data_IF_210794179786
#
_entry.id   IF_210794179786
#
_cell.length_a   1.000
_cell.length_b   1.000
_cell.length_c   1.000
_cell.angle_alpha   90.00
_cell.angle_beta   90.00
_cell.angle_gamma   90.00
#
_symmetry.space_group_name_H-M   'P 1'
#
loop_
_entity.id
_entity.type
_entity.pdbx_description
1 polymer ?
#
# COMPACT_ATOMS: atom_id res chain seq x y z
N UNK A 1 35.13 -8.55 23.03
CA UNK A 1 34.84 -7.54 22.33
C UNK A 1 34.10 -6.65 23.43
N UNK A 2 34.59 -5.72 23.76
CA UNK A 2 33.93 -4.86 24.74
C UNK A 2 33.05 -3.71 23.37
N UNK A 3 32.04 -3.58 23.59
CA UNK A 3 30.90 -2.72 23.05
C UNK A 3 31.08 -1.60 24.03
N UNK A 4 31.75 -0.28 23.37
CA UNK A 4 31.36 1.10 24.46
C UNK A 4 30.11 1.65 23.96
N UNK A 5 29.55 1.05 25.03
CA UNK A 5 28.42 1.73 25.10
C UNK A 5 28.04 2.84 25.62
N UNK A 6 29.10 3.55 26.32
CA UNK A 6 28.68 5.06 26.71
C UNK A 6 30.19 5.92 26.30
N UNK A 7 30.47 6.68 25.03
CA UNK A 7 31.06 7.11 24.58
C UNK A 7 30.79 8.41 25.98
N UNK A 8 32.29 9.25 26.50
CA UNK A 8 31.98 10.27 27.02
C UNK A 8 31.21 11.66 26.37
N UNK A 9 30.60 12.50 26.65
CA UNK A 9 29.55 13.74 26.31
C UNK A 9 30.91 14.72 25.53
N UNK A 10 31.91 14.23 25.94
CA UNK A 10 33.06 14.90 24.09
C UNK A 10 33.21 14.68 23.70
N UNK A 11 32.41 13.53 22.97
CA UNK A 11 31.89 12.83 21.42
C UNK A 11 30.91 12.76 21.28
N UNK A 12 30.02 13.57 21.89
CA UNK A 12 28.57 14.21 21.71
C UNK A 12 28.57 14.89 20.23
N UNK A 13 27.43 14.24 19.20
CA UNK A 13 27.35 15.03 17.65
C UNK A 13 27.42 16.19 18.02
N UNK A 14 27.83 17.38 17.52
CA UNK A 14 27.28 18.58 17.78
C UNK A 14 25.75 18.75 16.86
N UNK A 15 24.88 19.61 18.05
CA UNK A 15 23.99 19.75 17.51
C UNK A 15 23.28 20.01 16.31
N UNK A 16 22.57 19.42 15.52
CA UNK A 16 21.84 19.66 14.29
C UNK A 16 21.84 21.10 13.55
N UNK A 17 22.78 21.62 12.63
CA UNK A 17 22.59 23.19 12.65
C UNK A 17 21.21 23.26 11.83
N UNK A 18 20.41 22.71 11.84
CA UNK A 18 19.29 22.79 11.10
C UNK A 18 17.92 21.89 11.90
N UNK A 19 17.31 22.77 12.18
CA UNK A 19 15.64 21.99 13.44
C UNK A 19 14.93 22.56 12.01
N UNK A 20 14.09 21.37 11.07
CA UNK A 20 12.89 21.70 10.64
C UNK A 20 12.20 22.69 11.45
N UNK A 21 11.54 23.44 11.15
CA UNK A 21 10.02 24.04 11.79
C UNK A 21 8.84 22.97 12.13
N UNK A 22 8.61 23.07 13.07
CA UNK A 22 7.32 22.37 13.73
C UNK A 22 6.09 22.09 12.59
N UNK A 23 5.73 21.27 12.22
CA UNK A 23 4.85 21.03 11.16
C UNK A 23 3.53 21.44 11.75
N UNK A 24 3.10 22.58 11.68
CA UNK A 24 1.71 23.25 12.26
C UNK A 24 0.44 22.05 11.32
N UNK A 25 0.14 21.87 12.26
CA UNK A 25 -1.69 21.35 11.74
C UNK A 25 -2.52 22.19 11.43
N UNK A 26 -3.29 22.19 10.44
CA UNK A 26 -3.91 23.45 9.80
C UNK A 26 -5.20 23.68 10.96
N UNK A 27 -5.25 24.87 11.12
CA UNK A 27 -6.60 24.79 12.45
C UNK A 27 -7.88 24.36 12.14
N UNK A 28 -8.08 24.28 10.77
CA UNK A 28 -9.16 23.33 10.55
C UNK A 28 -9.54 21.71 11.37
N UNK A 29 -8.72 20.84 11.19
CA UNK A 29 -8.62 19.87 11.56
C UNK A 29 -8.76 19.54 13.16
N UNK A 30 -8.71 20.54 13.81
CA UNK A 30 -8.83 20.82 15.29
C UNK A 30 -10.42 21.51 15.60
N UNK A 31 -10.84 21.88 14.85
CA UNK A 31 -11.95 22.31 14.79
C UNK A 31 -13.30 21.86 15.20
N UNK A 32 -13.87 22.36 15.76
CA UNK A 32 -15.36 21.29 16.46
C UNK A 32 -16.04 20.86 15.19
N UNK A 33 -16.05 21.19 14.84
CA UNK A 33 -17.40 21.04 13.32
C UNK A 33 -16.46 19.68 12.41
N UNK A 34 -14.97 19.79 12.07
CA UNK A 34 -14.46 18.49 12.05
C UNK A 34 -14.54 17.13 12.90
N UNK A 35 -14.30 17.89 13.88
CA UNK A 35 -14.61 16.61 15.02
C UNK A 35 -15.90 15.78 15.19
N UNK A 36 -16.98 16.87 15.17
CA UNK A 36 -18.24 16.68 15.03
C UNK A 36 -18.67 15.31 14.08
N UNK A 37 -18.12 16.00 12.69
CA UNK A 37 -18.24 15.40 11.56
C UNK A 37 -17.50 13.71 11.13
N UNK A 38 -16.59 13.62 11.92
CA UNK A 38 -15.60 12.59 12.00
C UNK A 38 -16.29 11.49 13.00
N UNK A 39 -16.86 12.14 14.17
CA UNK A 39 -17.43 11.32 14.95
C UNK A 39 -18.82 10.65 14.81
N UNK A 40 -19.54 11.68 13.42
CA UNK A 40 -21.01 11.43 13.14
C UNK A 40 -20.55 9.78 11.89
N UNK A 41 -19.70 10.33 11.33
CA UNK A 41 -19.22 9.29 10.31
C UNK A 41 -18.63 7.57 11.25
N UNK A 42 -18.01 7.99 12.41
CA UNK A 42 -17.92 6.75 13.09
C UNK A 42 -19.18 5.91 13.59
N UNK A 43 -19.66 6.24 13.59
CA UNK A 43 -21.13 6.00 14.35
C UNK A 43 -21.94 5.93 12.74
N UNK A 44 -22.17 5.99 11.84
CA UNK A 44 -22.88 5.97 10.96
C UNK A 44 -22.50 4.82 9.90
N UNK A 45 -21.06 4.55 10.09
CA UNK A 45 -20.04 3.86 8.95
C UNK A 45 -19.80 2.51 9.47
N UNK A 46 -19.38 2.51 10.78
CA UNK A 46 -18.50 1.93 11.80
C UNK A 46 -16.98 2.69 12.02
N UNK A 47 -16.25 2.03 13.35
CA UNK A 47 -15.11 2.71 13.54
C UNK A 47 -14.12 2.06 13.11
N UNK A 48 -14.39 1.32 11.34
CA UNK A 48 -13.31 0.80 11.23
C UNK A 48 -12.38 1.28 9.77
N UNK A 49 -11.38 0.59 9.25
CA UNK A 49 -11.20 1.69 7.95
C UNK A 49 -11.55 1.08 6.86
N UNK A 50 -12.28 1.75 5.86
CA UNK A 50 -12.72 1.39 4.14
C UNK A 50 -11.99 0.69 3.52
N UNK A 51 -10.95 0.55 4.08
CA UNK A 51 -9.60 -0.17 2.74
C UNK A 51 -9.22 -1.24 2.96
N UNK A 52 -9.38 -1.57 4.54
CA UNK A 52 -8.30 -3.11 5.57
C UNK A 52 -9.32 -3.43 6.25
N UNK A 53 -10.43 -2.95 6.92
CA UNK A 53 -11.23 -3.45 8.05
C UNK A 53 -10.55 -3.47 9.54
N UNK A 54 -9.60 -2.77 9.46
CA UNK A 54 -9.16 -2.57 10.80
C UNK A 54 -9.46 -1.73 11.62
N UNK A 55 -9.71 -2.09 12.68
CA UNK A 55 -10.56 -0.86 13.76
C UNK A 55 -9.49 -0.04 14.39
N UNK A 56 -7.50 -0.05 14.31
CA UNK A 56 -6.75 0.32 15.24
C UNK A 56 -6.87 1.79 14.57
N UNK A 57 -6.60 2.42 15.58
CA UNK A 57 -6.46 4.18 15.23
C UNK A 57 -6.84 4.91 13.72
N UNK A 58 -8.71 4.29 13.57
CA UNK A 58 -9.00 4.98 12.67
C UNK A 58 -9.31 6.54 12.68
N UNK A 59 -9.28 7.47 11.82
CA UNK A 59 -9.12 8.90 11.58
C UNK A 59 -9.96 9.24 10.22
N UNK A 60 -10.51 10.35 10.59
CA UNK A 60 -11.32 10.85 9.22
C UNK A 60 -9.99 11.32 7.89
N UNK A 61 -10.28 11.29 7.10
CA UNK A 61 -9.29 11.67 5.91
C UNK A 61 -9.86 12.07 4.81
N UNK A 62 -9.84 13.22 3.95
CA UNK A 62 -10.31 13.96 3.40
C UNK A 62 -9.75 12.98 1.67
N UNK A 63 -10.92 12.77 1.10
CA UNK A 63 -10.99 12.13 -0.58
C UNK A 63 -9.68 13.09 -1.43
N UNK A 64 -10.60 14.04 -1.46
CA UNK A 64 -9.76 14.96 -2.28
C UNK A 64 -9.15 15.70 -1.38
N UNK A 65 -8.09 16.42 -1.18
CA UNK A 65 -6.99 17.65 -0.49
C UNK A 65 -7.64 18.87 -0.18
N UNK A 66 -7.85 19.58 1.18
CA UNK A 66 -8.49 20.93 1.04
C UNK A 66 -7.80 22.02 0.01
N UNK A 67 -5.98 21.54 -0.31
CA UNK A 67 -5.40 21.85 -0.81
C UNK A 67 -5.96 21.97 -2.38
N UNK A 68 -6.44 21.05 -3.11
CA UNK A 68 -6.69 20.96 -4.44
C UNK A 68 -8.38 21.19 -4.64
N UNK A 69 -8.59 22.06 -3.42
CA UNK A 69 -10.31 22.38 -3.83
C UNK A 69 -11.49 21.25 -2.98
N UNK A 70 -10.82 20.40 -2.47
CA UNK A 70 -12.25 19.59 -1.88
C UNK A 70 -12.58 20.32 -1.13
N UNK A 71 -14.50 19.83 -0.24
CA UNK A 71 -15.25 20.39 0.10
C UNK A 71 -14.75 19.80 2.08
N UNK A 72 -15.18 20.48 2.91
CA UNK A 72 -14.05 20.67 3.44
C UNK A 72 -15.00 19.40 4.89
N UNK A 73 -16.69 20.40 4.60
CA UNK A 73 -16.89 19.19 5.79
C UNK A 73 -18.32 18.65 5.21
N UNK A 74 -17.98 18.28 3.80
CA UNK A 74 -18.98 17.20 3.02
C UNK A 74 -18.70 15.58 3.38
N UNK A 75 -19.75 15.00 3.89
CA UNK A 75 -19.20 13.57 4.14
C UNK A 75 -18.82 12.77 3.35
N UNK A 76 -18.77 13.03 1.64
CA UNK A 76 -18.68 12.45 0.77
C UNK A 76 -17.71 12.29 0.46
N UNK A 77 -16.57 13.34 0.78
CA UNK A 77 -15.35 13.52 0.45
C UNK A 77 -14.41 13.17 1.99
N UNK A 78 -15.19 12.79 3.05
CA UNK A 78 -14.17 11.97 4.12
C UNK A 78 -14.28 10.56 3.87
N UNK A 79 -13.21 9.94 4.11
CA UNK A 79 -13.26 8.44 4.33
C UNK A 79 -12.41 8.24 5.51
N UNK A 80 -12.83 6.83 6.81
CA UNK A 80 -12.26 6.50 7.58
C UNK A 80 -11.22 5.25 7.30
N UNK A 81 -9.85 6.36 7.72
CA UNK A 81 -8.75 5.18 7.24
C UNK A 81 -7.85 4.58 8.73
N UNK A 82 -7.16 3.86 8.54
CA UNK A 82 -6.44 3.82 9.46
C UNK A 82 -5.32 4.07 8.91
N UNK A 83 -3.84 4.53 10.49
CA UNK A 83 -2.54 5.11 10.13
C UNK A 83 -1.97 4.45 9.19
N UNK A 84 -2.08 3.05 8.82
CA UNK A 84 -1.11 2.57 7.70
C UNK A 84 -1.74 3.25 6.40
N UNK A 85 -2.73 2.94 5.92
CA UNK A 85 -3.68 3.06 4.90
C UNK A 85 -3.33 4.35 4.62
N UNK A 86 -3.20 5.76 5.53
CA UNK A 86 -3.53 6.97 5.38
C UNK A 86 -2.22 7.29 5.11
N UNK A 87 -1.18 6.53 5.52
CA UNK A 87 0.49 7.06 5.17
C UNK A 87 0.68 6.47 3.95
N UNK A 88 0.08 5.70 3.55
CA UNK A 88 0.14 4.75 1.88
C UNK A 88 -0.57 5.80 1.26
N UNK A 89 -1.59 6.31 1.44
CA UNK A 89 -2.50 7.32 0.76
C UNK A 89 -1.68 9.23 0.64
N UNK A 90 -0.98 9.53 1.74
CA UNK A 90 -0.28 10.23 1.78
C UNK A 90 1.33 10.02 0.99
N UNK A 91 1.98 8.91 1.19
CA UNK A 91 2.82 8.69 -0.21
C UNK A 91 2.61 8.63 -1.22
N UNK A 92 1.52 8.28 -1.83
CA UNK A 92 1.07 8.38 -3.04
C UNK A 92 1.41 9.57 -4.21
N UNK A 93 0.38 10.37 -3.34
CA UNK A 93 0.40 12.03 -3.60
C UNK A 93 1.68 12.17 -3.79
N UNK A 94 2.44 12.61 -2.17
CA UNK A 94 4.07 12.78 -2.57
C UNK A 94 4.72 12.10 -3.62
N UNK A 95 4.18 10.82 -4.40
CA UNK A 95 5.33 10.38 -4.72
C UNK A 95 4.47 11.23 -6.57
N UNK A 96 3.40 11.10 -6.60
CA UNK A 96 2.75 12.03 -7.91
C UNK A 96 3.10 13.29 -8.19
N UNK A 97 2.95 13.84 -6.97
CA UNK A 97 3.72 15.43 -6.67
C UNK A 97 5.48 15.78 -7.76
N UNK A 98 6.13 14.56 -7.07
CA UNK A 98 7.66 14.74 -7.12
C UNK A 98 8.03 14.20 -8.74
N UNK A 99 6.78 13.24 -9.48
CA UNK A 99 6.83 12.62 -10.70
C UNK A 99 7.17 11.52 -10.72
N UNK A 100 7.29 10.98 -9.52
CA UNK A 100 7.96 8.99 -9.15
C UNK A 100 6.77 8.46 -9.31
N UNK A 101 5.67 8.47 -9.77
CA UNK A 101 4.69 8.13 -9.49
C UNK A 101 4.23 6.56 -10.66
N UNK A 102 5.42 6.40 -11.91
CA UNK A 102 5.15 5.57 -12.64
C UNK A 102 6.40 4.95 -13.19
N UNK A 103 6.65 3.92 -12.28
CA UNK A 103 7.28 2.78 -12.86
C UNK A 103 6.18 1.19 -13.21
N UNK A 104 5.87 1.26 -13.82
CA UNK A 104 5.36 0.05 -14.32
C UNK A 104 6.13 -1.07 -13.71
N UNK A 105 5.28 -2.41 -12.87
CA UNK A 105 6.01 -3.13 -13.18
C UNK A 105 5.76 -4.47 -14.20
N UNK A 106 7.38 -3.63 -15.15
CA UNK A 106 8.04 -4.72 -15.95
C UNK A 106 9.38 -5.09 -15.74
N UNK A 107 8.79 -6.29 -15.01
CA UNK A 107 10.40 -7.06 -14.18
C UNK A 107 10.47 -7.74 -13.99
N UNK A 108 9.27 -9.00 -13.95
CA UNK A 108 9.36 -10.32 -13.35
C UNK A 108 9.58 -11.30 -14.76
N UNK A 109 10.09 -10.93 -15.64
CA UNK A 109 10.50 -11.96 -16.07
C UNK A 109 11.02 -13.27 -15.90
N UNK A 110 10.45 -14.38 -15.22
CA UNK A 110 10.27 -15.68 -14.79
C UNK A 110 11.66 -16.51 -15.90
N UNK A 111 12.57 -16.55 -15.55
CA UNK A 111 13.15 -17.17 -16.22
C UNK A 111 12.51 -18.77 -16.59
N UNK A 112 12.42 -19.31 -17.28
CA UNK A 112 11.66 -20.90 -17.53
C UNK A 112 13.33 -21.30 -17.35
N UNK A 113 13.38 -22.56 -16.51
CA UNK A 113 14.47 -23.09 -17.30
C UNK A 113 14.16 -24.00 -18.23
N UNK A 114 15.41 -23.94 -18.87
CA UNK A 114 15.43 -25.18 -20.20
C UNK A 114 15.40 -26.67 -18.99
N UNK A 115 14.43 -27.18 -18.95
CA UNK A 115 14.64 -29.00 -18.84
C UNK A 115 14.66 -30.01 -20.11
N UNK A 116 15.35 -30.65 -20.36
CA UNK A 116 15.53 -31.12 -21.29
C UNK A 116 14.30 -32.26 -20.82
N UNK A 117 13.72 -32.54 -22.51
CA UNK A 117 13.01 -33.89 -22.12
C UNK A 117 12.65 -34.92 -24.00
N UNK A 118 13.89 -34.88 -24.45
CA UNK A 118 14.15 -35.67 -25.79
C UNK A 118 13.17 -37.23 -25.51
N UNK A 119 12.04 -37.05 -26.24
CA UNK A 119 10.77 -38.23 -26.16
C UNK A 119 11.35 -39.62 -27.11
N UNK A 120 11.57 -40.51 -26.39
CA UNK A 120 12.19 -41.86 -26.58
C UNK A 120 10.62 -42.62 -27.12
N UNK A 121 10.87 -42.89 -28.30
CA UNK A 121 9.58 -43.17 -28.72
C UNK A 121 9.40 -44.98 -29.39
N UNK A 122 8.93 -45.74 -28.83
CA UNK A 122 8.52 -47.30 -29.17
C UNK A 122 8.00 -47.69 -30.36
N UNK A 123 8.42 -48.45 -31.19
CA UNK A 123 8.16 -49.16 -32.20
C UNK A 123 7.16 -50.42 -32.06
N UNK A 124 6.17 -50.34 -31.76
CA UNK A 124 5.00 -51.48 -31.47
C UNK A 124 4.19 -51.87 -33.02
N UNK A 125 5.69 -53.00 -33.63
CA UNK A 125 4.41 -53.52 -34.26
C UNK A 125 3.60 -54.50 -34.34
N UNK A 126 2.24 -54.74 -35.17
CA UNK A 126 1.36 -55.51 -34.91
C UNK A 126 0.34 -56.25 -36.32
N UNK A 127 0.46 -56.96 -36.65
CA UNK A 127 -0.27 -57.03 -38.28
C UNK A 127 -1.62 -57.44 -37.89
N UNK A 128 -2.70 -57.13 -39.37
CA UNK A 128 -3.34 -57.74 -40.16
C UNK A 128 -4.50 -58.15 -39.81
N UNK A 129 -6.09 -57.96 -40.23
CA UNK A 129 -6.82 -58.07 -40.28
C UNK A 129 -6.83 -59.76 -40.87
N UNK A 130 -8.02 -60.36 -40.41
CA UNK A 130 -9.37 -59.82 -41.36
C UNK A 130 -11.00 -60.23 -40.78
N UNK A 131 -11.94 -60.17 -41.57
CA UNK A 131 -13.60 -60.60 -41.86
C UNK A 131 -13.94 -60.88 -40.76
N UNK A 132 -15.23 -60.24 -40.74
CA UNK A 132 -16.63 -60.53 -40.82
C UNK A 132 -17.41 -61.40 -40.56
N UNK A 133 -18.68 -61.76 -40.60
CA UNK A 133 -19.90 -60.88 -40.87
C UNK A 133 -21.16 -61.47 -39.93
N UNK A 134 -21.94 -59.95 -40.23
CA UNK A 134 -23.63 -60.17 -40.19
C UNK A 134 -24.26 -60.69 -39.50
N UNK A 135 -25.34 -59.98 -38.22
CA UNK A 135 -26.62 -60.52 -38.62
C UNK A 135 -27.45 -58.50 -38.18
#
# INVERSE_FOLDING_TARGET
MARYRNLPDRYAAPPPRYVPPPKKAEDFYQSKEWRRLVARLKRERGAWCQRCGSTHRVTGDHIQELKDGGAPLDPANVELLCQACHNTKTAKARARRVGLAQAGSHGARRLQGVTDQGTAQPRGGGRKSPRSPAS
#
